data_IF_214412134666
#
_entry.id   IF_214412134666
#
_cell.length_a   1.000
_cell.length_b   1.000
_cell.length_c   1.000
_cell.angle_alpha   90.00
_cell.angle_beta   90.00
_cell.angle_gamma   90.00
#
_symmetry.space_group_name_H-M   'P 1'
#
loop_
_entity.id
_entity.type
_entity.pdbx_description
1 polymer ?
#
# COMPACT_ATOMS: atom_id res chain seq x y z
N UNK A 1 -2.02 10.52 -1.89
CA UNK A 1 -3.41 9.38 -2.34
C UNK A 1 -3.99 9.92 -3.56
N UNK A 2 -5.01 11.00 -3.30
CA UNK A 2 -6.10 11.37 -4.13
C UNK A 2 -5.76 11.79 -5.92
N UNK A 3 -3.92 11.85 -6.18
CA UNK A 3 -3.96 12.00 -7.34
C UNK A 3 -3.54 10.97 -8.52
N UNK A 4 -3.02 10.25 -7.45
CA UNK A 4 -2.39 8.78 -8.31
C UNK A 4 -3.30 7.57 -7.74
N UNK A 5 -3.40 7.02 -6.68
CA UNK A 5 -4.44 6.04 -6.30
C UNK A 5 -5.64 5.85 -6.76
N UNK A 6 -7.04 7.09 -6.95
CA UNK A 6 -8.26 7.13 -6.94
C UNK A 6 -7.90 7.07 -8.22
N UNK A 7 -6.92 7.33 -9.54
CA UNK A 7 -7.05 7.54 -10.70
C UNK A 7 -7.10 5.55 -11.36
N UNK A 8 -5.91 4.41 -10.38
CA UNK A 8 -6.15 3.63 -11.20
C UNK A 8 -6.86 2.43 -10.20
N UNK A 9 -7.99 3.03 -9.59
CA UNK A 9 -8.90 2.12 -8.84
C UNK A 9 -9.74 1.71 -10.33
N UNK A 10 -10.47 0.84 -9.85
CA UNK A 10 -12.20 0.17 -10.66
C UNK A 10 -12.36 -0.07 -9.34
N UNK A 11 -14.25 0.04 -9.70
CA UNK A 11 -14.77 -0.53 -8.50
C UNK A 11 -14.95 -2.22 -8.55
N UNK A 12 -15.41 -2.24 -7.24
CA UNK A 12 -15.31 -4.04 -6.50
C UNK A 12 -13.65 -4.88 -6.79
N UNK A 13 -12.79 -3.24 -6.61
CA UNK A 13 -11.42 -3.96 -6.08
C UNK A 13 -11.37 -3.86 -4.27
N UNK A 14 -10.67 -4.47 -3.53
CA UNK A 14 -9.99 -4.64 -2.03
C UNK A 14 -8.72 -3.45 -2.13
N UNK A 15 -8.11 -3.14 -1.93
CA UNK A 15 -7.22 -2.52 -1.18
C UNK A 15 -6.36 -2.33 -0.11
N UNK A 16 -5.98 -3.20 0.14
CA UNK A 16 -4.67 -3.46 1.06
C UNK A 16 -4.01 -2.36 1.48
N UNK A 17 -4.06 -1.88 2.48
CA UNK A 17 -3.20 -0.93 3.47
C UNK A 17 -2.83 -1.01 4.70
N UNK A 18 -1.69 -0.55 4.84
CA UNK A 18 -0.71 -0.76 6.01
C UNK A 18 -1.23 -0.17 6.76
N UNK A 19 -0.92 -0.50 8.16
CA UNK A 19 -1.62 -0.25 9.81
C UNK A 19 -1.30 1.07 10.33
N UNK A 20 -0.10 1.64 10.23
CA UNK A 20 0.27 2.73 10.39
C UNK A 20 -0.64 4.18 10.34
N UNK A 21 -0.69 5.11 11.50
CA UNK A 21 -1.78 5.77 12.02
C UNK A 21 -1.85 6.96 10.97
N UNK A 22 -0.79 7.26 10.09
CA UNK A 22 -1.32 8.16 8.45
C UNK A 22 -1.89 7.45 7.83
N UNK A 23 -2.09 6.47 7.51
CA UNK A 23 -3.09 5.67 6.45
C UNK A 23 -4.20 5.61 6.80
N UNK A 24 -4.69 5.81 8.36
CA UNK A 24 -6.41 5.80 8.63
C UNK A 24 -6.82 7.07 8.79
N UNK A 25 -6.57 8.16 8.05
CA UNK A 25 -7.26 9.35 7.41
C UNK A 25 -8.69 8.90 7.49
N UNK A 26 -9.60 9.35 7.97
CA UNK A 26 -11.19 9.27 7.16
C UNK A 26 -11.17 9.86 5.97
N UNK A 27 -10.50 10.84 5.57
CA UNK A 27 -10.70 11.25 4.38
C UNK A 27 -10.44 10.03 3.26
N UNK A 28 -9.21 9.32 3.25
CA UNK A 28 -8.41 8.28 2.32
C UNK A 28 -9.51 7.30 2.49
N UNK A 29 -10.46 6.95 3.43
CA UNK A 29 -11.24 6.14 3.30
C UNK A 29 -12.58 6.12 2.60
N UNK A 30 -13.23 7.17 2.64
CA UNK A 30 -13.55 8.26 2.12
C UNK A 30 -14.11 8.11 0.66
N UNK A 31 -12.47 8.60 -0.08
CA UNK A 31 -12.62 8.59 -1.16
C UNK A 31 -12.06 7.63 -1.98
N UNK A 32 -11.50 5.93 -1.18
CA UNK A 32 -11.26 4.93 -1.57
C UNK A 32 -12.95 4.32 -2.02
N UNK A 33 -13.95 4.31 -0.80
CA UNK A 33 -15.32 4.09 -1.05
C UNK A 33 -15.73 4.54 -1.69
N UNK A 34 -15.84 6.30 -2.49
CA UNK A 34 -16.70 6.64 -3.21
C UNK A 34 -16.04 6.10 -4.72
N UNK A 35 -15.17 5.43 -5.07
CA UNK A 35 -14.97 4.50 -6.64
C UNK A 35 -15.88 3.80 -6.12
N UNK A 36 -16.20 2.89 -5.28
CA UNK A 36 -16.80 1.66 -5.07
C UNK A 36 -15.63 0.41 -4.86
N UNK A 37 -14.85 0.34 -4.03
CA UNK A 37 -13.51 0.06 -3.66
C UNK A 37 -13.77 -0.13 -1.71
N UNK A 38 -13.04 -1.45 -1.21
CA UNK A 38 -13.12 -1.66 -0.11
C UNK A 38 -11.91 -1.94 0.46
N UNK A 39 -11.82 -0.51 1.65
CA UNK A 39 -10.12 -0.53 2.12
C UNK A 39 -10.26 -1.69 3.72
N UNK A 40 -9.09 -2.94 3.13
CA UNK A 40 -8.82 -3.45 4.11
C UNK A 40 -7.06 -3.04 4.91
N UNK A 41 -7.45 -3.12 5.95
CA UNK A 41 -5.98 -2.62 6.76
C UNK A 41 -5.32 -3.96 7.38
N UNK A 42 -4.34 -3.99 7.54
CA UNK A 42 -3.86 -4.79 8.37
C UNK A 42 -3.64 -4.81 9.77
N UNK A 43 -3.60 -6.17 10.17
CA UNK A 43 -3.37 -6.20 11.54
C UNK A 43 -1.96 -5.71 11.74
N UNK A 44 -2.21 -5.20 13.16
CA UNK A 44 -0.70 -4.53 13.92
C UNK A 44 0.14 -5.53 13.91
N UNK A 45 1.54 -4.81 13.49
CA UNK A 45 3.09 -5.54 13.56
C UNK A 45 2.74 -6.62 12.52
N UNK A 46 2.11 -6.43 11.54
CA UNK A 46 1.54 -7.34 10.24
C UNK A 46 2.64 -7.18 9.27
N UNK A 47 3.69 -6.49 9.29
CA UNK A 47 4.88 -6.29 7.80
C UNK A 47 5.03 -7.65 6.88
N UNK A 48 5.00 -8.74 7.38
CA UNK A 48 5.14 -9.69 6.63
C UNK A 48 4.24 -10.12 5.84
N UNK A 49 2.72 -9.55 6.01
CA UNK A 49 1.49 -9.85 5.31
C UNK A 49 1.58 -8.50 4.34
N UNK A 50 2.52 -7.70 4.58
CA UNK A 50 2.95 -6.67 3.58
C UNK A 50 3.55 -6.90 2.10
N UNK A 51 2.96 -6.96 1.05
CA UNK A 51 3.51 -7.82 -0.03
C UNK A 51 4.89 -6.64 -0.43
N UNK A 52 4.81 -5.08 -0.51
CA UNK A 52 5.85 -4.63 -0.83
C UNK A 52 6.87 -4.38 -0.42
N UNK A 53 7.01 -5.25 1.27
CA UNK A 53 8.08 -5.79 1.80
C UNK A 53 9.18 -6.49 1.07
N UNK A 54 8.70 -7.33 0.25
CA UNK A 54 9.43 -8.33 -0.01
C UNK A 54 9.86 -7.37 -1.50
N UNK A 55 9.26 -6.87 -2.13
CA UNK A 55 9.49 -5.95 -3.28
C UNK A 55 10.89 -5.19 -3.44
N UNK A 56 10.71 -4.71 -1.75
CA UNK A 56 11.28 -3.00 -1.66
C UNK A 56 12.83 -4.35 -1.06
N UNK A 57 12.49 -4.86 0.06
CA UNK A 57 14.09 -6.07 0.05
C UNK A 57 14.82 -6.52 -1.12
N UNK A 58 13.95 -7.10 -2.29
CA UNK A 58 14.60 -7.79 -3.81
C UNK A 58 15.03 -6.18 -4.09
N UNK A 59 14.61 -5.03 -3.99
CA UNK A 59 15.27 -3.97 -5.15
C UNK A 59 16.62 -3.41 -4.35
N UNK A 60 16.49 -3.39 -3.11
CA UNK A 60 17.51 -3.20 -1.94
C UNK A 60 18.52 -3.83 -2.10
N UNK A 61 18.57 -4.80 -2.30
CA UNK A 61 19.63 -6.45 -2.52
C UNK A 61 20.24 -6.28 -3.90
N UNK A 62 19.20 -6.11 -5.18
CA UNK A 62 19.68 -5.61 -6.44
C UNK A 62 20.56 -4.02 -6.39
N UNK A 63 20.13 -3.29 -5.81
CA UNK A 63 20.85 -1.75 -5.56
C UNK A 63 22.29 -2.12 -4.71
N UNK A 64 22.52 -2.86 -4.51
CA UNK A 64 23.26 -3.25 -2.96
C UNK A 64 24.34 -3.84 -3.75
N UNK A 65 23.91 -4.93 -4.54
CA UNK A 65 25.00 -5.91 -6.09
C UNK A 65 25.37 -5.17 -6.59
N UNK A 66 24.93 -3.71 -7.43
CA UNK A 66 25.35 -2.81 -8.23
C UNK A 66 26.43 -1.57 -7.78
N UNK A 67 26.31 -1.36 -5.89
CA UNK A 67 27.30 -0.47 -5.98
C UNK A 67 27.89 -1.38 -4.86
N UNK A 68 28.40 -2.50 -4.88
CA UNK A 68 29.81 -3.33 -4.32
C UNK A 68 30.23 -3.51 -5.67
N UNK A 69 30.14 -3.39 -6.75
CA UNK A 69 31.03 -3.95 -7.92
C UNK A 69 31.50 -2.91 -8.75
#
# INVERSE_FOLDING_TARGET
MEQLLIKELKPAQFVVMDNVAFHKSKKTKELIESVGCIVIFLPPYSSDLNLIEKFWANMKRCIRHQITR
#
